data_IF_489298749021
#
_entry.id   IF_489298749021
#
_cell.length_a   1.000
_cell.length_b   1.000
_cell.length_c   1.000
_cell.angle_alpha   90.00
_cell.angle_beta   90.00
_cell.angle_gamma   90.00
#
_symmetry.space_group_name_H-M   'P 1'
#
loop_
_entity.id
_entity.type
_entity.pdbx_description
1 polymer ?
#
# COMPACT_ATOMS: atom_id res chain seq x y z
N UNK A 1 14.25 49.13 -11.87
CA UNK A 1 14.27 47.85 -11.68
C UNK A 1 13.14 47.09 -11.29
N UNK A 2 13.06 46.03 -12.03
CA UNK A 2 12.40 45.26 -12.39
C UNK A 2 11.84 44.15 -10.49
N UNK A 3 10.77 44.12 -10.27
CA UNK A 3 10.75 42.93 -8.76
C UNK A 3 11.39 41.50 -9.57
N UNK A 4 11.97 41.01 -8.90
CA UNK A 4 11.87 39.82 -8.79
C UNK A 4 10.98 38.89 -8.38
N UNK A 5 10.24 38.16 -8.94
CA UNK A 5 8.73 37.39 -8.62
C UNK A 5 9.14 35.99 -8.33
N UNK A 6 9.87 35.65 -7.15
CA UNK A 6 9.69 34.27 -7.45
C UNK A 6 8.55 33.45 -7.32
N UNK A 7 7.91 33.18 -8.53
CA UNK A 7 7.00 32.08 -9.06
C UNK A 7 7.67 30.55 -8.27
N UNK A 8 6.59 30.32 -7.48
CA UNK A 8 7.13 28.61 -7.26
C UNK A 8 7.02 27.77 -8.27
N UNK A 9 7.93 27.52 -9.50
CA UNK A 9 8.13 26.93 -10.64
C UNK A 9 8.32 25.33 -10.34
N UNK A 10 8.04 25.14 -9.05
CA UNK A 10 8.12 23.37 -8.44
C UNK A 10 6.65 22.84 -8.36
N UNK A 11 6.16 22.51 -9.41
CA UNK A 11 4.43 21.33 -8.83
C UNK A 11 5.12 20.05 -8.14
N UNK A 12 5.26 20.10 -6.71
CA UNK A 12 5.37 19.03 -5.99
C UNK A 12 4.18 17.97 -6.55
N UNK A 13 4.21 17.08 -7.16
CA UNK A 13 2.79 15.88 -7.07
C UNK A 13 2.48 15.36 -6.07
N UNK A 14 0.94 14.76 -6.36
CA UNK A 14 0.58 14.45 -4.98
C UNK A 14 1.39 12.83 -4.92
N UNK A 15 1.30 12.19 -3.55
CA UNK A 15 1.97 10.69 -3.49
C UNK A 15 1.20 9.45 -4.31
N UNK A 16 -0.08 9.83 -4.39
CA UNK A 16 -1.20 9.19 -5.72
C UNK A 16 -0.44 9.40 -6.93
N UNK A 17 -0.32 10.50 -7.18
CA UNK A 17 0.56 10.60 -8.66
C UNK A 17 2.10 9.82 -8.90
N UNK A 18 2.65 10.12 -7.88
CA UNK A 18 4.08 9.43 -7.45
C UNK A 18 3.96 7.78 -7.77
N UNK A 19 2.81 7.69 -7.25
CA UNK A 19 2.58 5.64 -6.84
C UNK A 19 1.75 5.49 -7.83
N UNK A 20 1.19 5.53 -8.89
CA UNK A 20 0.19 5.33 -9.78
C UNK A 20 0.53 6.00 -11.36
N UNK A 21 0.68 6.93 -11.34
CA UNK A 21 0.69 7.62 -12.48
C UNK A 21 2.37 7.88 -13.51
N UNK A 22 1.91 6.72 -14.61
CA UNK A 22 2.30 6.63 -15.58
C UNK A 22 2.86 7.45 -16.13
N UNK A 23 2.95 8.59 -16.31
CA UNK A 23 3.39 9.70 -16.63
C UNK A 23 4.56 10.35 -16.10
N UNK A 24 4.37 10.26 -14.81
CA UNK A 24 5.79 10.35 -13.78
C UNK A 24 6.83 9.46 -14.07
N UNK A 25 7.06 8.66 -14.36
CA UNK A 25 7.83 7.36 -14.43
C UNK A 25 9.14 7.40 -15.70
N UNK A 26 8.73 8.17 -16.61
CA UNK A 26 9.68 8.44 -17.47
C UNK A 26 10.79 9.65 -17.13
N UNK A 27 10.15 10.63 -15.99
CA UNK A 27 11.12 11.74 -15.51
C UNK A 27 11.82 11.61 -14.67
N UNK A 28 12.74 12.38 -15.23
CA UNK A 28 14.00 12.87 -14.63
C UNK A 28 14.01 13.36 -12.98
N UNK A 29 14.42 13.33 -11.93
CA UNK A 29 13.99 13.96 -10.72
C UNK A 29 13.55 12.95 -9.70
N UNK A 30 13.08 13.58 -8.39
CA UNK A 30 12.97 12.91 -6.98
C UNK A 30 11.36 12.69 -7.45
N UNK A 31 10.55 13.36 -8.15
CA UNK A 31 8.93 12.88 -8.10
C UNK A 31 8.57 11.78 -8.95
N UNK A 32 8.88 10.54 -8.75
CA UNK A 32 8.69 9.29 -9.68
C UNK A 32 8.39 8.29 -8.37
N UNK A 33 8.13 7.16 -9.05
CA UNK A 33 7.85 6.19 -8.50
C UNK A 33 9.19 5.31 -8.02
N UNK A 34 10.09 5.28 -8.93
CA UNK A 34 11.38 4.35 -8.78
C UNK A 34 12.65 5.26 -7.48
N UNK A 35 11.93 6.79 -7.75
CA UNK A 35 12.85 7.58 -7.09
C UNK A 35 12.20 7.75 -5.23
N UNK A 36 11.02 7.70 -5.46
CA UNK A 36 10.51 7.63 -3.78
C UNK A 36 10.84 6.40 -3.17
N UNK A 37 10.62 4.62 -4.15
CA UNK A 37 10.47 3.68 -3.80
C UNK A 37 12.29 3.32 -3.18
N UNK A 38 13.14 4.17 -4.06
CA UNK A 38 14.35 3.79 -3.56
C UNK A 38 14.88 4.86 -1.96
N UNK A 39 14.02 6.03 -1.96
CA UNK A 39 13.78 6.68 -0.64
C UNK A 39 13.66 6.07 0.28
N UNK A 40 12.54 5.17 -0.02
CA UNK A 40 11.88 4.26 1.37
C UNK A 40 12.91 3.84 1.68
N UNK A 41 13.62 2.73 0.32
CA UNK A 41 14.50 1.86 1.18
C UNK A 41 16.04 2.61 1.56
N UNK A 42 16.37 3.75 1.30
CA UNK A 42 17.31 4.41 1.58
C UNK A 42 17.05 4.76 3.46
N UNK A 43 15.64 5.30 3.53
CA UNK A 43 15.25 5.82 5.08
C UNK A 43 14.40 3.98 5.81
N UNK A 44 14.91 3.32 5.06
CA UNK A 44 14.57 2.08 6.46
C UNK A 44 13.06 1.94 6.39
N UNK A 45 12.33 2.24 5.50
CA UNK A 45 11.02 2.44 5.56
C UNK A 45 9.61 2.10 4.52
N UNK A 46 10.48 1.03 3.46
CA UNK A 46 9.85 0.31 2.26
C UNK A 46 8.36 -0.37 2.96
N UNK A 47 8.80 -1.56 4.03
CA UNK A 47 7.47 -1.87 4.60
C UNK A 47 5.93 -1.09 4.63
N UNK A 48 6.09 0.39 4.53
CA UNK A 48 4.92 1.25 4.87
C UNK A 48 4.05 0.77 3.24
N UNK A 49 5.37 1.07 2.00
CA UNK A 49 4.96 1.12 0.96
C UNK A 49 4.28 -0.16 0.84
N UNK A 50 5.29 -1.05 0.73
CA UNK A 50 4.79 -2.75 0.81
C UNK A 50 3.61 -2.64 1.32
N UNK A 51 3.47 -2.84 2.64
CA UNK A 51 2.38 -2.86 3.30
C UNK A 51 0.57 -2.20 2.64
N UNK A 52 0.34 -0.76 2.34
CA UNK A 52 -0.33 -0.15 1.15
C UNK A 52 -0.59 -1.25 0.23
N UNK A 53 0.35 -1.58 -0.69
CA UNK A 53 0.10 -2.29 -2.14
C UNK A 53 -0.59 -3.60 -1.68
N UNK A 54 0.13 -4.50 -0.55
CA UNK A 54 -0.59 -5.73 -0.52
C UNK A 54 -1.95 -5.51 -0.07
N UNK A 55 -2.18 -4.62 1.16
CA UNK A 55 -3.30 -3.91 1.47
C UNK A 55 -4.80 -3.74 0.53
N UNK A 56 -4.47 -2.77 -0.76
CA UNK A 56 -5.06 -2.40 -1.40
C UNK A 56 -5.14 -3.99 -2.59
N UNK A 57 -4.56 -4.62 -2.78
CA UNK A 57 -4.46 -5.44 -3.67
C UNK A 57 -5.53 -6.45 -3.17
N UNK A 58 -5.44 -6.87 -1.33
CA UNK A 58 -6.08 -7.49 -0.27
C UNK A 58 -7.61 -6.97 -1.10
N UNK A 59 -7.78 -5.45 -1.14
CA UNK A 59 -8.99 -4.75 -0.47
C UNK A 59 -9.69 -5.31 -2.51
N UNK A 60 -9.16 -5.27 -3.09
CA UNK A 60 -9.64 -5.06 -4.08
C UNK A 60 -10.15 -6.63 -4.93
N UNK A 61 -9.29 -7.81 -4.37
CA UNK A 61 -10.14 -8.83 -4.35
C UNK A 61 -11.15 -9.04 -3.67
N UNK A 62 -10.86 -8.62 -2.35
CA UNK A 62 -12.22 -8.97 -1.36
C UNK A 62 -13.31 -8.85 -2.09
N UNK A 63 -13.40 -7.13 -2.41
CA UNK A 63 -14.27 -6.27 -3.11
C UNK A 63 -14.87 -7.31 -4.37
N UNK A 64 -14.16 -7.84 -5.49
CA UNK A 64 -14.39 -8.77 -6.16
C UNK A 64 -14.66 -9.84 -5.77
N UNK A 65 -14.67 -10.66 -4.83
CA UNK A 65 -15.27 -11.99 -4.62
C UNK A 65 -16.57 -11.58 -3.84
N UNK A 66 -16.72 -10.55 -3.12
CA UNK A 66 -18.07 -9.89 -2.72
C UNK A 66 -19.58 -10.26 -3.28
N UNK A 67 -18.90 -9.45 -5.25
CA UNK A 67 -19.98 -9.47 -6.21
C UNK A 67 -20.07 -11.19 -6.95
N UNK A 68 -19.17 -12.03 -6.58
CA UNK A 68 -19.32 -13.67 -6.88
C UNK A 68 -20.43 -14.63 -6.14
N UNK A 69 -21.29 -15.10 -6.92
CA UNK A 69 -22.05 -15.97 -6.43
C UNK A 69 -21.74 -17.27 -5.43
N UNK A 70 -22.27 -17.00 -3.81
CA UNK A 70 -21.93 -17.80 -2.97
C UNK A 70 -20.97 -19.54 -3.53
N UNK A 71 -21.57 -19.91 -4.69
CA UNK A 71 -21.99 -21.57 -4.53
C UNK A 71 -21.35 -21.43 -5.90
N UNK A 72 -20.44 -20.61 -6.72
CA UNK A 72 -19.02 -21.21 -7.34
C UNK A 72 -17.91 -21.64 -6.74
N UNK A 73 -17.68 -22.94 -7.50
CA UNK A 73 -16.29 -23.58 -7.00
C UNK A 73 -15.49 -22.55 -7.02
N UNK A 74 -15.49 -21.12 -8.09
CA UNK A 74 -14.27 -20.55 -7.87
C UNK A 74 -14.21 -19.20 -6.69
N UNK A 75 -15.63 -19.00 -6.17
CA UNK A 75 -16.14 -17.91 -5.24
C UNK A 75 -15.08 -18.55 -3.49
N UNK A 76 -15.31 -20.05 -3.48
CA UNK A 76 -15.12 -20.43 -2.59
C UNK A 76 -13.47 -20.98 -2.84
N UNK A 77 -12.88 -20.64 -3.50
CA UNK A 77 -11.25 -21.10 -4.01
C UNK A 77 -10.65 -19.93 -3.45
N UNK A 78 -11.23 -18.79 -4.06
CA UNK A 78 -10.67 -17.29 -4.10
C UNK A 78 -10.95 -16.58 -2.18
N UNK A 79 -12.28 -17.04 -1.58
CA UNK A 79 -12.19 -17.32 -0.08
C UNK A 79 -10.82 -17.60 0.49
N UNK A 80 -10.53 -18.96 0.05
CA UNK A 80 -9.57 -19.18 0.62
C UNK A 80 -8.11 -18.57 0.61
N UNK A 81 -7.94 -18.29 -0.64
CA UNK A 81 -6.64 -17.18 -1.31
C UNK A 81 -7.10 -16.22 -0.15
N UNK A 82 -8.32 -15.54 -0.19
CA UNK A 82 -8.04 -14.25 1.08
C UNK A 82 -7.72 -14.80 2.36
N UNK A 83 -8.26 -15.52 2.62
CA UNK A 83 -7.65 -15.73 4.05
C UNK A 83 -6.24 -15.72 4.18
N UNK A 84 -5.61 -16.87 3.44
CA UNK A 84 -4.75 -16.82 3.18
C UNK A 84 -3.11 -15.67 2.86
N UNK A 85 -3.41 -14.49 2.14
CA UNK A 85 -3.54 -13.35 1.97
C UNK A 85 -3.96 -12.62 2.96
N UNK A 86 -4.74 -12.39 4.02
CA UNK A 86 -4.85 -11.62 4.83
C UNK A 86 -3.53 -12.17 6.27
N UNK A 87 -4.01 -13.74 6.33
CA UNK A 87 -2.44 -14.04 7.27
C UNK A 87 -1.02 -13.95 7.18
N UNK A 88 -0.81 -13.57 5.82
CA UNK A 88 0.50 -13.40 4.68
C UNK A 88 0.75 -11.88 5.53
N UNK A 89 0.13 -11.05 5.17
CA UNK A 89 -0.38 -9.35 5.47
C UNK A 89 -0.71 -9.27 7.23
N UNK A 90 -0.82 -9.75 8.37
CA UNK A 90 -0.94 -10.12 9.15
C UNK A 90 0.25 -10.13 9.75
N UNK A 91 1.13 -11.64 9.41
CA UNK A 91 1.98 -12.03 9.76
C UNK A 91 3.43 -10.94 9.25
N UNK A 92 3.63 -10.46 8.18
CA UNK A 92 4.32 -10.14 7.48
C UNK A 92 4.17 -8.42 8.21
N UNK A 93 3.63 -7.60 8.33
CA UNK A 93 3.63 -6.07 9.08
C UNK A 93 2.66 -5.62 9.86
N UNK A 94 1.45 -6.53 10.73
CA UNK A 94 0.42 -6.05 11.56
C UNK A 94 1.13 -6.80 13.38
N UNK A 95 1.98 -7.84 13.09
CA UNK A 95 2.19 -8.69 14.26
C UNK A 95 3.04 -8.07 14.96
N UNK A 96 3.17 -7.81 16.63
CA UNK A 96 3.97 -7.29 17.65
C UNK A 96 5.63 -7.78 17.37
N UNK A 97 5.93 -8.70 16.59
CA UNK A 97 6.82 -9.36 15.94
C UNK A 97 7.31 -9.94 14.67
N UNK A 98 6.44 -8.94 13.45
CA UNK A 98 6.80 -9.26 12.47
C UNK A 98 7.77 -8.72 12.02
N UNK A 99 8.15 -9.33 11.11
CA UNK A 99 9.81 -8.98 10.51
C UNK A 99 9.90 -7.53 10.05
N UNK A 100 8.45 -6.88 9.10
CA UNK A 100 8.52 -5.43 8.53
C UNK A 100 7.04 -4.84 9.49
N UNK A 101 7.08 -5.11 10.73
CA UNK A 101 6.32 -4.05 11.98
C UNK A 101 5.81 -2.93 11.28
N UNK A 102 4.80 -2.38 10.70
CA UNK A 102 4.41 -1.24 10.48
C UNK A 102 4.05 -0.09 11.84
N UNK A 103 4.47 0.70 11.76
CA UNK A 103 4.04 1.50 13.15
C UNK A 103 2.72 2.08 13.05
N UNK A 104 2.03 1.34 13.80
CA UNK A 104 -0.08 1.40 14.04
C UNK A 104 0.01 1.89 15.52
N UNK A 105 -1.15 2.92 15.76
CA UNK A 105 -1.57 2.88 17.50
C UNK A 105 -2.07 1.09 17.72
N UNK A 106 -1.46 1.31 19.25
CA UNK A 106 -2.11 -0.21 19.63
C UNK A 106 -3.44 -0.42 19.46
N UNK A 107 -4.26 0.56 19.84
CA UNK A 107 -5.52 0.25 20.02
C UNK A 107 -6.02 -0.24 18.70
N UNK A 108 -5.71 0.24 17.78
CA UNK A 108 -6.27 -0.28 16.99
C UNK A 108 -5.66 -2.04 15.92
N UNK A 109 -4.24 -1.77 16.60
CA UNK A 109 -3.56 -3.81 16.66
C UNK A 109 -4.58 -4.55 17.50
N UNK A 110 -4.37 -3.95 18.31
CA UNK A 110 -5.66 -4.70 19.27
C UNK A 110 -7.26 -5.65 18.38
N UNK A 111 -7.44 -4.82 17.40
CA UNK A 111 -8.56 -4.89 16.66
C UNK A 111 -8.54 -6.15 15.86
N UNK A 112 -7.07 -5.96 15.79
CA UNK A 112 -6.64 -6.91 13.67
C UNK A 112 -6.09 -8.67 14.50
N UNK A 113 -6.95 -9.63 13.64
CA UNK A 113 -6.38 -10.63 13.93
C UNK A 113 -6.11 -11.74 12.69
N UNK A 114 -4.91 -12.53 12.76
CA UNK A 114 -4.84 -13.27 11.56
C UNK A 114 -6.45 -14.47 10.93
N UNK A 115 -6.74 -14.76 11.76
CA UNK A 115 -8.22 -16.00 11.96
C UNK A 115 -8.96 -14.61 11.68
N UNK A 116 -9.31 -13.66 11.51
CA UNK A 116 -10.64 -12.96 11.11
C UNK A 116 -10.41 -11.80 10.51
N UNK A 117 -10.94 -12.08 9.62
CA UNK A 117 -10.72 -10.93 8.35
C UNK A 117 -11.18 -9.87 8.53
N UNK A 118 -10.57 -8.50 8.50
CA UNK A 118 -10.84 -7.49 9.00
C UNK A 118 -12.30 -6.59 8.19
#
# INVERSE_FOLDING_TARGET
MTPISFLPTNFIPSLDEIIHADHLAGQSGPYNKAAFVEFLRLSHCGENLEFILDVDKYISRFCQAENMPFLDDEAIMENSRLVSFWREIYHTYISRTAPQEVNVPGKLLDVFSAETLP
#
